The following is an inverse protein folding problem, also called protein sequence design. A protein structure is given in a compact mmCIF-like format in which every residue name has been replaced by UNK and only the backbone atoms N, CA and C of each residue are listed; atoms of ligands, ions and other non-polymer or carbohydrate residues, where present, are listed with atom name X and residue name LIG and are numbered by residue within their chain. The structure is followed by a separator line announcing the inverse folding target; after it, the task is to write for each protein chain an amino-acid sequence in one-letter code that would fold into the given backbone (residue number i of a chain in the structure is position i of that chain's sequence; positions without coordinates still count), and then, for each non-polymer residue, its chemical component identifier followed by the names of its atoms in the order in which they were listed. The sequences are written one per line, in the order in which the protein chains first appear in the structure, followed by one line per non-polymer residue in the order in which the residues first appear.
data_IF_472894815081
#
_entry.id   IF_472894815081
#
_cell.length_a   1.000
_cell.length_b   1.000
_cell.length_c   1.000
_cell.angle_alpha   90.00
_cell.angle_beta   90.00
_cell.angle_gamma   90.00
#
_symmetry.space_group_name_H-M   'P 1'
#
loop_
_entity.id
_entity.type
_entity.pdbx_description
1 polymer ?
#
# COMPACT_ATOMS: atom_id res chain seq x y z
N UNK A 1 -13.85 -7.67 31.20
CA UNK A 1 -13.07 -7.80 30.96
C UNK A 1 -12.54 -6.85 30.32
N UNK A 2 -11.56 -5.76 31.19
CA UNK A 2 -10.92 -4.80 30.61
C UNK A 2 -10.16 -4.60 28.95
N UNK A 3 -10.34 -3.79 28.50
CA UNK A 3 -9.79 -4.04 27.03
C UNK A 3 -8.63 -3.02 27.06
N UNK A 4 -7.47 -2.97 26.69
CA UNK A 4 -6.14 -2.10 26.52
C UNK A 4 -6.41 -1.86 24.95
N UNK A 5 -5.89 -0.40 24.91
CA UNK A 5 -5.82 -0.16 23.63
C UNK A 5 -5.28 1.63 23.16
N UNK A 6 -5.15 1.80 22.54
CA UNK A 6 -5.37 3.73 21.93
C UNK A 6 -6.87 3.95 20.96
N UNK A 7 -7.17 5.22 21.10
CA UNK A 7 -8.08 5.62 20.24
C UNK A 7 -7.38 6.89 19.84
N UNK A 8 -7.48 7.21 18.60
CA UNK A 8 -6.26 8.14 17.95
C UNK A 8 -8.08 8.38 16.73
N UNK A 9 -8.97 9.94 17.46
CA UNK A 9 -9.76 10.43 16.39
C UNK A 9 -9.17 11.82 15.69
N UNK A 10 -9.62 12.10 14.43
CA UNK A 10 -9.84 12.92 13.48
C UNK A 10 -10.75 14.16 14.25
N UNK A 11 -9.92 15.25 13.80
CA UNK A 11 -10.83 16.57 14.48
C UNK A 11 -12.03 16.69 13.91
N UNK A 12 -12.81 15.58 13.42
CA UNK A 12 -14.09 16.10 13.24
C UNK A 12 -14.84 14.27 14.33
N UNK A 13 -13.75 13.71 14.89
CA UNK A 13 -14.18 13.27 15.96
C UNK A 13 -14.53 11.92 15.46
N UNK A 14 -14.51 11.72 14.37
CA UNK A 14 -14.32 9.80 13.85
C UNK A 14 -12.93 9.02 13.97
N UNK A 15 -13.29 7.96 14.79
CA UNK A 15 -12.20 7.34 15.10
C UNK A 15 -11.14 6.65 14.18
N UNK A 16 -10.22 7.31 14.12
CA UNK A 16 -8.86 6.58 13.26
C UNK A 16 -8.00 5.41 13.83
N UNK A 17 -8.22 5.36 14.54
CA UNK A 17 -7.21 4.31 15.30
C UNK A 17 -7.91 3.36 16.45
N UNK A 18 -8.76 2.49 16.76
CA UNK A 18 -9.40 1.95 17.39
C UNK A 18 -8.64 0.55 18.30
N UNK A 19 -8.74 0.26 19.30
CA UNK A 19 -7.97 -1.27 19.85
C UNK A 19 -8.30 -2.33 18.87
N UNK A 20 -9.55 -2.06 18.30
CA UNK A 20 -10.25 -3.52 17.14
C UNK A 20 -10.09 -2.76 15.99
N UNK A 21 -9.33 -2.26 14.97
CA UNK A 21 -9.12 -1.56 13.77
C UNK A 21 -7.37 -2.04 13.56
N UNK A 22 -7.36 -2.20 12.77
CA UNK A 22 -5.51 -2.51 11.71
C UNK A 22 -5.84 -1.77 10.75
N UNK A 23 -4.84 -0.46 10.65
CA UNK A 23 -5.23 0.35 9.22
C UNK A 23 -3.82 -0.23 8.22
N UNK A 24 -4.35 0.22 6.76
CA UNK A 24 -3.51 -0.45 5.66
C UNK A 24 -2.35 0.23 6.02
N UNK A 25 -1.20 0.11 5.84
CA UNK A 25 0.26 0.72 5.61
C UNK A 25 0.58 0.60 4.69
N UNK A 26 1.26 1.68 3.83
CA UNK A 26 2.27 1.85 2.31
C UNK A 26 3.47 1.12 2.81
N UNK A 27 3.34 0.10 1.86
CA UNK A 27 3.93 -1.46 1.45
C UNK A 27 5.53 -0.96 1.14
N UNK A 28 4.96 -0.22 -0.08
CA UNK A 28 6.31 0.50 -1.18
C UNK A 28 5.15 1.50 -2.20
N UNK A 29 6.48 2.30 -2.39
CA UNK A 29 6.31 2.92 -3.49
C UNK A 29 7.08 2.22 -4.73
N UNK A 30 6.30 2.19 -5.83
CA UNK A 30 7.27 1.91 -6.86
C UNK A 30 7.39 2.73 -8.46
N UNK A 31 8.56 3.12 -8.83
CA UNK A 31 8.53 4.33 -9.45
C UNK A 31 9.20 3.56 -10.78
N UNK A 32 8.27 3.07 -12.18
CA UNK A 32 8.85 2.69 -13.55
C UNK A 32 8.61 3.74 -15.12
N UNK A 33 10.02 3.91 -15.47
CA UNK A 33 9.35 4.08 -16.56
C UNK A 33 8.94 3.14 -17.81
N UNK A 34 7.92 3.43 -18.61
CA UNK A 34 7.90 3.03 -19.54
C UNK A 34 8.65 2.91 -20.61
N UNK A 35 8.27 1.22 -20.84
CA UNK A 35 9.15 0.79 -22.25
C UNK A 35 8.60 0.61 -23.82
N UNK A 36 8.75 1.02 -25.00
CA UNK A 36 8.38 1.26 -25.99
C UNK A 36 8.82 -0.79 -26.62
N UNK A 37 7.44 -0.89 -27.43
CA UNK A 37 7.54 -1.76 -27.95
C UNK A 37 6.20 -3.03 -28.64
N UNK A 38 6.55 -3.22 -29.61
CA UNK A 38 5.02 -3.93 -30.45
C UNK A 38 4.41 -2.65 -30.58
N UNK A 39 4.81 -1.31 -30.96
CA UNK A 39 3.58 -0.60 -30.68
C UNK A 39 2.75 0.20 -29.24
N UNK A 40 3.53 -0.65 -28.13
CA UNK A 40 2.81 -0.03 -26.82
C UNK A 40 4.41 0.92 -26.11
N UNK A 41 3.43 1.27 -25.31
CA UNK A 41 4.53 2.00 -23.95
C UNK A 41 3.78 1.04 -23.60
N UNK A 42 4.63 0.14 -21.98
CA UNK A 42 4.12 -0.52 -21.27
C UNK A 42 5.00 -0.28 -20.12
N UNK A 43 4.75 -0.55 -18.62
CA UNK A 43 5.08 -0.15 -17.34
C UNK A 43 4.96 -1.34 -16.56
N UNK A 44 5.61 -2.36 -15.67
CA UNK A 44 4.53 -3.01 -14.59
C UNK A 44 5.47 -2.96 -13.45
N UNK A 45 4.51 -2.40 -12.23
CA UNK A 45 5.66 -2.84 -11.27
C UNK A 45 5.01 -3.85 -10.09
N UNK A 46 5.53 -4.45 -9.55
CA UNK A 46 4.74 -5.81 -8.80
C UNK A 46 6.12 -5.87 -7.53
N UNK A 47 5.31 -6.19 -6.29
CA UNK A 47 5.72 -6.34 -5.26
C UNK A 47 5.09 -7.82 -4.45
N UNK A 48 5.75 -8.50 -3.44
CA UNK A 48 5.65 -9.58 -2.30
C UNK A 48 5.39 -9.34 -1.17
N UNK A 49 4.47 -9.10 -0.70
CA UNK A 49 4.19 -8.84 0.63
C UNK A 49 4.16 -10.34 1.55
N UNK A 50 5.12 -10.97 2.62
CA UNK A 50 4.42 -11.77 2.99
C UNK A 50 3.85 -11.91 4.19
N UNK A 51 2.48 -12.85 4.50
CA UNK A 51 2.04 -12.78 5.46
C UNK A 51 0.98 -11.27 5.54
N UNK A 52 0.78 -11.11 4.45
CA UNK A 52 -0.50 -9.81 4.26
C UNK A 52 -1.82 -10.49 4.36
N UNK A 53 -2.74 -9.63 5.00
CA UNK A 53 -4.42 -10.11 5.32
C UNK A 53 -5.19 -9.38 4.62
N UNK A 54 -4.76 -8.78 2.93
CA UNK A 54 -5.79 -7.76 2.45
C UNK A 54 -4.59 -6.70 1.84
N UNK A 55 -4.95 -6.05 0.90
CA UNK A 55 -4.28 -4.99 0.55
C UNK A 55 -5.01 -4.40 -0.78
N UNK A 56 -4.40 -2.93 -1.16
CA UNK A 56 -5.31 -2.32 -2.20
C UNK A 56 -3.48 -1.65 -2.93
N UNK A 57 -3.67 -1.41 -4.29
CA UNK A 57 -2.96 -0.02 -4.86
C UNK A 57 -3.42 0.50 -5.77
N UNK A 58 -3.14 1.56 -5.59
CA UNK A 58 -3.07 3.09 -5.97
C UNK A 58 -1.79 3.16 -6.87
N UNK A 59 -1.96 3.39 -8.24
CA UNK A 59 -1.49 4.10 -10.04
C UNK A 59 -1.93 5.40 -9.87
N UNK A 60 -0.80 6.02 -10.29
CA UNK A 60 -0.70 6.84 -11.62
C UNK A 60 0.34 7.12 -12.86
N UNK A 61 -0.16 7.60 -14.08
CA UNK A 61 0.75 7.64 -15.18
C UNK A 61 0.96 8.92 -15.42
N UNK A 62 2.08 9.45 -15.82
CA UNK A 62 2.50 10.61 -16.13
C UNK A 62 2.11 11.19 -17.78
N UNK A 63 1.35 10.17 -18.13
CA UNK A 63 0.29 10.81 -19.64
C UNK A 63 -0.52 9.36 -20.03
N UNK A 64 -1.87 9.40 -20.37
CA UNK A 64 -2.59 8.23 -20.75
C UNK A 64 -2.35 7.31 -20.53
N UNK A 65 -2.69 6.26 -20.08
CA UNK A 65 -2.62 4.85 -20.20
C UNK A 65 -4.01 3.91 -19.48
N UNK A 66 -3.99 2.87 -20.00
CA UNK A 66 -5.03 1.96 -19.52
C UNK A 66 -3.97 1.41 -18.30
N UNK A 67 -4.49 1.23 -17.12
CA UNK A 67 -4.42 0.89 -15.87
C UNK A 67 -5.10 -0.47 -15.47
N UNK A 68 -4.18 -1.57 -15.32
CA UNK A 68 -5.29 -3.13 -14.62
C UNK A 68 -3.77 -3.23 -12.95
N UNK A 69 -4.93 -3.73 -12.61
CA UNK A 69 -4.18 -4.32 -10.96
C UNK A 69 -4.03 -5.68 -10.89
N UNK A 70 -3.38 -6.62 -10.14
CA UNK A 70 -3.75 -8.37 -10.18
C UNK A 70 -3.23 -8.47 -8.73
N UNK A 71 -3.60 -9.70 -8.37
CA UNK A 71 -3.04 -9.96 -7.30
C UNK A 71 -3.25 -11.53 -7.52
N UNK A 72 -2.01 -12.26 -7.00
CA UNK A 72 -1.74 -13.80 -6.97
C UNK A 72 -1.33 -14.01 -5.82
N UNK A 73 -1.64 -15.01 -5.12
CA UNK A 73 -0.83 -15.28 -3.51
C UNK A 73 -0.66 -13.68 -2.49
N UNK A 74 0.38 -13.63 -2.10
CA UNK A 74 1.02 -12.90 -2.14
C UNK A 74 1.66 -11.75 -2.66
N UNK A 75 1.63 -11.89 -3.99
CA UNK A 75 2.14 -10.67 -5.10
C UNK A 75 0.78 -10.00 -6.11
N UNK A 76 1.40 -8.63 -5.94
CA UNK A 76 0.63 -7.47 -6.30
C UNK A 76 1.47 -6.71 -7.20
N UNK A 77 0.31 -6.91 -8.15
CA UNK A 77 0.89 -6.25 -9.38
C UNK A 77 0.14 -4.94 -10.52
N UNK A 78 0.61 -4.23 -10.65
CA UNK A 78 -0.20 -2.85 -11.66
C UNK A 78 0.78 -2.82 -12.76
N UNK A 79 -0.19 -2.92 -13.98
CA UNK A 79 0.61 -3.31 -15.74
C UNK A 79 -0.48 -1.76 -15.95
N UNK A 80 0.62 -0.84 -16.78
CA UNK A 80 -0.27 0.52 -17.45
C UNK A 80 0.51 -0.31 -19.23
N UNK A 81 -0.14 0.34 -19.93
CA UNK A 81 0.28 0.64 -21.44
C UNK A 81 -0.61 1.45 -22.10
N UNK A 82 -0.21 2.14 -23.45
CA UNK A 82 -0.74 2.75 -24.35
C UNK A 82 -0.49 2.60 -25.58
N UNK A 83 -1.43 2.48 -26.78
CA UNK A 83 -0.94 2.35 -28.03
C UNK A 83 -0.68 3.48 -28.67
N UNK A 84 0.55 3.49 -29.25
CA UNK A 84 1.31 4.47 -30.06
C UNK A 84 0.79 6.31 -29.44
N UNK A 85 0.76 6.00 -27.98
CA UNK A 85 0.82 7.16 -27.43
C UNK A 85 2.34 7.48 -26.98
N UNK A 86 2.20 8.88 -25.97
CA UNK A 86 3.47 9.19 -25.29
C UNK A 86 4.04 7.92 -23.91
N UNK A 87 5.33 7.81 -24.30
CA UNK A 87 6.00 7.52 -23.01
C UNK A 87 5.41 8.31 -21.64
N UNK A 88 5.55 7.29 -20.53
CA UNK A 88 4.74 7.79 -19.78
C UNK A 88 6.18 7.02 -18.29
N UNK A 89 5.66 8.00 -17.00
CA UNK A 89 6.30 6.98 -15.45
C UNK A 89 4.64 6.53 -14.85
N UNK A 90 5.30 5.34 -14.70
CA UNK A 90 3.81 4.58 -13.69
C UNK A 90 4.98 5.07 -12.28
N UNK A 91 3.52 5.17 -11.59
CA UNK A 91 4.04 5.47 -10.07
C UNK A 91 2.94 4.30 -9.51
N UNK A 92 3.25 3.55 -8.80
CA UNK A 92 2.12 2.88 -8.05
C UNK A 92 2.98 2.67 -6.45
N UNK A 93 1.36 2.74 -5.65
CA UNK A 93 1.77 3.05 -4.40
C UNK A 93 0.87 1.40 -3.22
N UNK A 94 1.62 0.58 -2.44
CA UNK A 94 1.21 -0.51 -2.75
C UNK A 94 0.66 -0.35 -1.26
N UNK A 95 -0.45 -0.64 -0.63
CA UNK A 95 -0.74 -0.20 0.82
C UNK A 95 -1.05 -2.05 0.80
N UNK A 96 -1.31 -2.11 2.37
CA UNK A 96 -1.47 -3.35 2.92
C UNK A 96 -1.51 -3.63 4.27
N UNK A 97 -2.22 -4.61 4.94
CA UNK A 97 -2.09 -4.89 6.30
C UNK A 97 -1.35 -6.10 6.42
N UNK A 98 0.03 -5.90 6.80
CA UNK A 98 1.17 -7.36 7.45
C UNK A 98 1.93 -7.12 8.25
N UNK A 99 2.44 -7.99 8.69
CA UNK A 99 3.42 -8.31 9.82
C UNK A 99 4.60 -6.67 9.53
N UNK A 100 4.31 -5.88 10.89
CA UNK A 100 4.82 -4.98 10.86
C UNK A 100 6.10 -4.92 11.70
N UNK A 101 7.37 -3.89 11.67
CA UNK A 101 8.91 -4.55 12.45
C UNK A 101 9.00 -3.14 13.11
N UNK A 102 9.22 -3.44 14.27
CA UNK A 102 9.08 -3.02 16.15
C UNK A 102 10.55 -2.22 15.43
N UNK A 103 10.40 -0.57 15.81
CA UNK A 103 11.25 0.81 15.52
C UNK A 103 11.91 0.65 16.53
N UNK A 104 13.49 0.72 16.76
CA UNK A 104 13.94 1.15 17.81
C UNK A 104 13.59 1.97 18.88
N UNK A 105 13.05 3.04 18.45
CA UNK A 105 12.46 3.90 19.22
C UNK A 105 11.54 4.48 18.63
N UNK A 106 10.85 5.13 19.30
CA UNK A 106 9.33 5.30 18.85
C UNK A 106 7.72 5.35 19.57
N UNK A 107 7.26 5.09 19.16
CA UNK A 107 5.66 4.89 19.03
C UNK A 107 5.57 3.74 18.31
N UNK A 108 4.40 2.50 18.73
CA UNK A 108 4.30 1.17 18.77
C UNK A 108 2.65 1.13 19.61
N UNK A 109 1.75 1.12 18.60
CA UNK A 109 0.78 0.12 19.01
C UNK A 109 0.43 -0.89 18.64
N UNK A 110 -0.45 -2.02 19.80
CA UNK A 110 -0.64 -3.50 19.24
C UNK A 110 -2.50 -3.57 19.28
N UNK A 111 -2.69 -4.30 18.89
CA UNK A 111 -4.38 -4.80 19.25
C UNK A 111 -4.32 -5.51 20.66
N UNK A 112 -5.89 -6.05 20.65
CA UNK A 112 -5.75 -6.72 21.78
C UNK A 112 -5.10 -8.59 21.90
N UNK A 113 -5.02 -8.72 21.15
CA UNK A 113 -3.98 -10.04 20.45
C UNK A 113 -2.73 -9.77 19.88
N UNK A 114 -2.39 -8.67 20.50
CA UNK A 114 -0.80 -8.67 20.80
C UNK A 114 -0.34 -8.18 19.31
N UNK A 115 -0.48 -8.07 18.18
CA UNK A 115 -0.10 -7.39 17.32
C UNK A 115 0.39 -6.27 16.65
N UNK A 116 1.34 -6.21 16.47
CA UNK A 116 1.98 -4.65 15.98
C UNK A 116 1.07 -3.68 15.02
N UNK A 117 0.60 -2.93 15.14
CA UNK A 117 -0.65 -2.80 14.15
C UNK A 117 -0.21 -1.05 13.64
N UNK A 118 0.50 -0.38 14.29
CA UNK A 118 1.01 0.77 13.55
C UNK A 118 2.58 1.25 14.51
N UNK A 119 3.48 1.98 13.84
CA UNK A 119 4.28 2.51 14.54
C UNK A 119 4.50 4.13 14.01
N UNK A 120 5.49 4.28 14.75
CA UNK A 120 5.72 5.86 13.98
C UNK A 120 6.68 6.03 12.99
N UNK A 121 6.87 4.93 12.06
CA UNK A 121 7.10 4.61 10.81
C UNK A 121 6.01 4.35 9.68
N UNK A 122 4.78 3.59 10.33
CA UNK A 122 3.73 3.47 9.50
C UNK A 122 3.18 4.84 8.74
N UNK A 123 3.35 4.62 7.47
CA UNK A 123 2.41 5.40 6.85
C UNK A 123 1.04 4.77 5.97
N UNK A 124 0.19 5.44 6.55
CA UNK A 124 -1.60 4.57 6.91
C UNK A 124 -2.19 5.57 5.64
N UNK A 125 -3.15 4.04 5.10
CA UNK A 125 -4.17 4.65 3.97
C UNK A 125 -4.80 5.76 4.60
#
# INVERSE_FOLDING_TARGET
MAKYGALISLSNGNPFITPDSTPMTLYRKVTVNSTFGGDFNSASASVTIDGQKGGIAFARTSAPAKISASKSGNTFSVDASNYKGSAFVLEAYFFAIYPLTLPAWGVAIWDAEGTLVLTNESRVL
#
